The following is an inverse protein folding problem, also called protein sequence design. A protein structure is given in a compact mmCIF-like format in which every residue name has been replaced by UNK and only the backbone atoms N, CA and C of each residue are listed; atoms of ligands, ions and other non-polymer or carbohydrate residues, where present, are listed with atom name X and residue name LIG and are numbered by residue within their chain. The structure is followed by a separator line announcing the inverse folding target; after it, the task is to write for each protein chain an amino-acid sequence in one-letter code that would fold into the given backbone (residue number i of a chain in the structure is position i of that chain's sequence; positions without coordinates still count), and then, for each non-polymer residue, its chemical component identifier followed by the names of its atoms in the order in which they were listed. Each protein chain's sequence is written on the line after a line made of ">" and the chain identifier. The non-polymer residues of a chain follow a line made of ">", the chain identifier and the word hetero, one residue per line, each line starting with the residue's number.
data_IF_553872757262
#
_entry.id   IF_553872757262
#
_cell.length_a   1.000
_cell.length_b   1.000
_cell.length_c   1.000
_cell.angle_alpha   90.00
_cell.angle_beta   90.00
_cell.angle_gamma   90.00
#
_symmetry.space_group_name_H-M   'P 1'
#
loop_
_entity.id
_entity.type
_entity.pdbx_description
1 polymer ?
#
# COMPACT_ATOMS: atom_id res chain seq x y z
N UNK A 1 5.65 2.75 -6.17
CA UNK A 1 4.49 2.70 -6.90
C UNK A 1 5.08 3.02 -8.13
N UNK A 2 5.11 2.52 -9.14
CA UNK A 2 5.40 1.88 -10.22
C UNK A 2 4.23 3.24 -11.49
N UNK A 3 4.69 4.56 -11.38
CA UNK A 3 4.02 5.54 -12.71
C UNK A 3 3.40 5.33 -14.03
N UNK A 4 2.39 5.72 -14.13
CA UNK A 4 1.17 5.54 -15.34
C UNK A 4 2.07 5.65 -16.30
N UNK A 5 3.38 6.53 -16.48
CA UNK A 5 3.82 7.03 -17.29
C UNK A 5 5.02 5.81 -17.84
N UNK A 6 5.19 4.76 -16.76
CA UNK A 6 6.19 3.75 -16.90
C UNK A 6 5.46 2.95 -18.10
N UNK A 7 4.35 2.96 -17.23
CA UNK A 7 3.26 1.66 -18.53
C UNK A 7 3.12 2.22 -19.98
N UNK A 8 2.48 3.66 -20.00
CA UNK A 8 2.25 3.97 -21.33
C UNK A 8 3.75 4.07 -21.68
N UNK A 9 4.59 4.42 -21.97
CA UNK A 9 5.98 4.05 -22.72
C UNK A 9 5.90 2.40 -22.82
N UNK A 10 6.05 1.14 -21.57
CA UNK A 10 6.12 0.17 -21.79
C UNK A 10 5.25 -0.41 -22.75
N UNK A 11 4.59 -0.29 -23.44
CA UNK A 11 3.21 -0.59 -24.30
C UNK A 11 3.08 0.17 -25.47
N UNK A 12 4.02 1.29 -24.82
CA UNK A 12 3.95 2.27 -26.68
C UNK A 12 4.66 1.49 -27.75
N UNK A 13 3.73 1.42 -28.66
CA UNK A 13 3.72 0.47 -29.86
C UNK A 13 5.02 1.51 -31.33
N UNK A 14 6.13 0.51 -30.92
CA UNK A 14 7.42 0.48 -31.65
C UNK A 14 8.37 1.79 -31.72
N UNK A 15 9.51 1.39 -31.52
CA UNK A 15 10.20 1.73 -32.10
C UNK A 15 11.84 1.63 -31.30
N UNK A 16 12.06 0.01 -32.09
CA UNK A 16 13.84 -0.14 -32.04
C UNK A 16 14.14 -1.11 -30.29
N UNK A 17 14.30 -2.06 -30.33
CA UNK A 17 15.41 -3.05 -29.59
C UNK A 17 16.13 -1.75 -28.32
N UNK A 18 16.44 -0.88 -29.14
CA UNK A 18 17.59 -0.10 -28.42
C UNK A 18 16.65 1.01 -27.11
N UNK A 19 15.78 1.66 -27.88
CA UNK A 19 14.99 2.16 -27.16
C UNK A 19 14.53 1.47 -25.90
N UNK A 20 14.34 0.36 -26.31
CA UNK A 20 13.62 -0.70 -24.80
C UNK A 20 14.47 -1.22 -24.03
N UNK A 21 15.70 -1.19 -24.76
CA UNK A 21 16.97 -1.59 -24.07
C UNK A 21 17.37 -0.54 -23.29
N UNK A 22 17.29 0.73 -23.11
CA UNK A 22 17.29 1.91 -22.93
C UNK A 22 16.77 2.20 -21.77
N UNK A 23 15.27 1.64 -22.12
CA UNK A 23 14.22 2.17 -20.85
C UNK A 23 14.24 0.99 -19.75
N UNK A 24 14.67 -0.15 -20.05
CA UNK A 24 14.65 -1.51 -19.19
C UNK A 24 16.46 -0.87 -18.43
N UNK A 25 17.26 -0.04 -18.30
CA UNK A 25 18.51 0.39 -17.93
C UNK A 25 18.12 1.54 -17.13
N UNK A 26 17.60 2.40 -17.63
CA UNK A 26 16.90 3.85 -16.76
C UNK A 26 16.40 2.98 -15.70
N UNK A 27 15.54 2.08 -15.82
CA UNK A 27 14.33 1.01 -15.09
C UNK A 27 15.42 0.67 -14.21
N UNK A 28 15.70 0.01 -13.87
CA UNK A 28 17.06 -0.86 -13.36
C UNK A 28 17.60 -0.34 -12.53
N UNK A 29 18.41 1.25 -13.15
CA UNK A 29 19.35 2.49 -12.38
C UNK A 29 18.18 2.47 -11.46
N UNK A 30 17.25 3.19 -11.53
CA UNK A 30 16.20 4.31 -10.52
C UNK A 30 15.49 3.06 -9.72
N UNK A 31 15.78 2.00 -9.61
CA UNK A 31 15.48 0.65 -8.89
C UNK A 31 16.89 0.28 -7.75
N UNK A 32 17.99 0.79 -8.24
CA UNK A 32 19.03 0.57 -7.56
C UNK A 32 19.17 1.29 -6.37
N UNK A 33 18.57 3.14 -6.80
CA UNK A 33 18.37 4.31 -5.59
C UNK A 33 17.44 3.81 -4.58
N UNK A 34 16.58 3.33 -5.10
CA UNK A 34 15.56 2.82 -3.85
C UNK A 34 15.72 1.30 -3.46
N UNK A 35 16.29 1.39 -2.17
CA UNK A 35 16.49 0.30 -1.43
C UNK A 35 15.10 -0.67 -1.11
N UNK A 36 14.54 -1.21 -1.71
CA UNK A 36 13.51 -1.76 -1.36
C UNK A 36 13.10 -1.86 0.10
N UNK A 37 12.88 -0.64 0.72
CA UNK A 37 11.34 -0.94 1.26
C UNK A 37 10.15 -1.40 0.73
N UNK A 38 10.22 -2.99 0.63
CA UNK A 38 8.74 -3.28 0.46
C UNK A 38 8.25 -2.59 1.93
N UNK A 39 7.63 -1.85 1.94
CA UNK A 39 6.43 -1.29 3.01
C UNK A 39 6.45 -2.18 3.50
N UNK A 40 6.90 -2.75 5.05
CA UNK A 40 6.01 -3.47 6.17
C UNK A 40 4.90 -2.58 6.20
N UNK A 41 3.55 -3.11 5.24
CA UNK A 41 2.47 -2.85 5.39
C UNK A 41 1.90 -2.82 6.87
N UNK A 42 2.03 -1.90 7.39
CA UNK A 42 2.07 -1.80 9.13
C UNK A 42 0.73 -2.68 9.44
N UNK A 43 0.64 -3.29 9.48
CA UNK A 43 -1.45 -4.21 9.57
C UNK A 43 -1.46 -3.34 10.95
N UNK A 44 -2.48 -1.99 10.71
CA UNK A 44 -2.72 -0.92 11.37
C UNK A 44 -3.69 -1.54 12.43
N UNK A 45 -3.23 -1.23 13.65
CA UNK A 45 -3.99 -2.19 15.64
C UNK A 45 -4.84 -0.73 15.49
N UNK A 46 -6.31 -1.21 15.52
CA UNK A 46 -7.38 -0.47 15.61
C UNK A 46 -7.67 -1.02 17.07
N UNK A 47 -8.54 -0.12 17.73
CA UNK A 47 -8.94 -0.06 19.35
C UNK A 47 -10.45 0.68 19.27
N UNK A 48 -11.17 0.09 20.22
CA UNK A 48 -12.44 -0.20 20.24
C UNK A 48 -12.66 0.07 21.73
N UNK A 49 -13.05 1.22 22.14
CA UNK A 49 -13.40 1.28 23.95
C UNK A 49 -14.96 1.08 23.86
N UNK A 50 -15.19 -0.25 25.10
CA UNK A 50 -16.85 -0.33 25.22
C UNK A 50 -17.22 0.35 26.85
N UNK A 51 -18.24 0.78 26.74
CA UNK A 51 -19.05 0.80 27.80
C UNK A 51 -20.36 0.11 27.70
N UNK A 52 -20.94 -0.14 28.98
CA UNK A 52 -22.22 -1.19 29.44
C UNK A 52 -22.66 0.07 30.31
N UNK A 53 -24.37 0.58 30.11
CA UNK A 53 -24.72 1.29 31.34
C UNK A 53 -23.82 2.09 31.72
N UNK A 54 -23.15 3.00 31.03
CA UNK A 54 -21.80 4.03 31.18
C UNK A 54 -20.92 3.57 31.97
N UNK A 55 -20.84 2.09 31.93
CA UNK A 55 -19.71 1.81 32.87
C UNK A 55 -18.54 1.40 32.13
N UNK A 56 -17.27 1.97 31.49
CA UNK A 56 -16.30 1.18 30.60
C UNK A 56 -15.91 -0.05 31.21
N UNK A 57 -16.02 -0.71 30.99
CA UNK A 57 -15.71 -2.04 30.61
C UNK A 57 -14.25 -2.65 30.13
N UNK A 58 -13.75 -1.71 28.78
CA UNK A 58 -12.39 -1.53 28.63
C UNK A 58 -11.91 -1.48 27.12
N UNK A 59 -11.01 -2.09 26.72
CA UNK A 59 -10.57 -1.83 25.22
C UNK A 59 -10.32 -3.11 25.01
N UNK A 60 -11.00 -3.08 23.25
CA UNK A 60 -11.01 -4.78 22.57
C UNK A 60 -9.38 -3.79 21.64
N UNK A 61 -8.66 -4.65 21.25
CA UNK A 61 -7.14 -4.34 20.13
C UNK A 61 -7.84 -5.43 18.89
N UNK A 62 -7.79 -4.62 17.91
CA UNK A 62 -7.64 -5.58 16.46
C UNK A 62 -6.64 -5.19 15.75
N UNK A 63 -5.81 -6.47 15.37
CA UNK A 63 -4.65 -6.41 14.28
C UNK A 63 -5.82 -6.58 13.03
N UNK A 64 -5.71 -5.25 12.11
CA UNK A 64 -6.48 -5.70 10.76
C UNK A 64 -4.98 -6.05 9.46
N UNK A 65 -5.63 -7.21 9.18
CA UNK A 65 -4.80 -8.09 8.10
C UNK A 65 -4.66 -6.93 6.37
N UNK A 66 -4.15 -5.99 6.19
CA UNK A 66 -4.17 -5.31 5.43
C UNK A 66 -3.58 -5.48 4.18
N UNK A 67 -2.07 -6.57 4.42
CA UNK A 67 -1.65 -7.76 3.54
C UNK A 67 -3.08 -8.93 2.71
N UNK A 68 -3.71 -9.24 3.03
CA UNK A 68 -4.28 -9.95 2.97
C UNK A 68 -5.80 -9.26 2.54
N UNK A 69 -6.10 -8.38 3.19
CA UNK A 69 -7.75 -7.79 2.78
C UNK A 69 -7.79 -6.13 2.49
N UNK A 70 -6.89 -5.57 1.75
CA UNK A 70 -6.88 -4.27 1.66
C UNK A 70 -7.66 -3.12 1.60
N UNK A 71 -8.75 -3.88 1.23
CA UNK A 71 -10.03 -2.59 0.94
C UNK A 71 -10.41 -2.94 2.25
N UNK A 72 -11.28 -4.19 2.75
CA UNK A 72 -11.63 -4.05 3.91
C UNK A 72 -10.97 -3.60 5.19
N UNK A 73 -9.61 -3.70 5.19
CA UNK A 73 -9.26 -3.10 5.94
C UNK A 73 -8.76 -1.76 6.47
N UNK A 74 -8.68 -1.26 5.24
CA UNK A 74 -8.79 0.13 4.76
C UNK A 74 -10.43 1.10 4.72
N UNK A 75 -11.51 0.04 4.64
CA UNK A 75 -12.74 0.83 5.36
C UNK A 75 -12.88 0.81 6.87
N UNK A 76 -12.39 -0.18 7.54
CA UNK A 76 -12.63 -0.78 8.85
C UNK A 76 -11.70 0.32 9.35
N UNK A 77 -10.55 0.79 9.50
CA UNK A 77 -9.49 2.00 9.71
C UNK A 77 -10.30 3.45 9.91
N UNK A 78 -10.50 3.52 7.96
CA UNK A 78 -11.02 5.30 7.88
C UNK A 78 -12.35 5.55 8.46
N UNK A 79 -13.04 4.77 8.79
CA UNK A 79 -14.56 4.91 8.77
C UNK A 79 -15.09 4.68 9.64
N UNK A 80 -14.87 3.41 10.47
CA UNK A 80 -15.02 3.13 11.68
C UNK A 80 -14.45 3.78 12.67
N UNK A 81 -13.11 3.86 12.79
CA UNK A 81 -12.23 4.27 13.64
C UNK A 81 -11.75 5.59 13.42
N UNK A 82 -12.03 6.42 12.42
CA UNK A 82 -11.84 7.89 12.76
C UNK A 82 -12.39 8.73 13.33
N UNK A 83 -12.58 8.98 14.54
CA UNK A 83 -13.38 9.89 15.04
C UNK A 83 -13.22 11.57 15.41
#
# INVERSE_FOLDING_TARGET
>A
MLSDSFFRNLFAEETSIDTFNQSIANALRNSAATKNQIPSQSCPNVYLDISINNYPIGRIQFKLLDDIVPTTAGILNKKLFSF
#
